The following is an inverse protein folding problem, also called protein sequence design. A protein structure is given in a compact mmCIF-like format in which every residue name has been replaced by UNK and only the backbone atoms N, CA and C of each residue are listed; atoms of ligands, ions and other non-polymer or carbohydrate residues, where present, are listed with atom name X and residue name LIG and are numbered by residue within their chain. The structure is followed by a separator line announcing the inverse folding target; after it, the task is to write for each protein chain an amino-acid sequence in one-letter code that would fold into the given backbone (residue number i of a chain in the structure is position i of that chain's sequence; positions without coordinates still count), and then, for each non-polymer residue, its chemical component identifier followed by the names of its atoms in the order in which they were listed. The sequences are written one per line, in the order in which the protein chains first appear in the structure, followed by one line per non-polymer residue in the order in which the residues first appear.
data_IF_375764915580
#
_entry.id   IF_375764915580
#
_cell.length_a   1.000
_cell.length_b   1.000
_cell.length_c   1.000
_cell.angle_alpha   90.00
_cell.angle_beta   90.00
_cell.angle_gamma   90.00
#
_symmetry.space_group_name_H-M   'P 1'
#
loop_
_entity.id
_entity.type
_entity.pdbx_description
1 polymer ?
#
# COMPACT_ATOMS: atom_id res chain seq x y z
N UNK A 1 -1.99 -26.26 16.51
CA UNK A 1 -1.69 -24.88 17.10
C UNK A 1 -2.33 -23.51 16.13
N UNK A 2 -2.16 -22.82 17.32
CA UNK A 2 -2.58 -21.09 17.02
C UNK A 2 -1.37 -20.88 16.20
N UNK A 3 -1.67 -20.39 15.25
CA UNK A 3 -1.09 -19.55 14.48
C UNK A 3 0.45 -19.53 13.62
N UNK A 4 1.65 -20.40 14.57
CA UNK A 4 2.46 -20.20 13.93
C UNK A 4 2.86 -22.02 13.25
N UNK A 5 2.31 -23.04 14.09
CA UNK A 5 2.70 -24.34 13.59
C UNK A 5 1.56 -25.13 12.58
N UNK A 6 1.27 -24.64 11.73
CA UNK A 6 0.57 -25.41 10.35
C UNK A 6 1.29 -26.09 9.79
N UNK A 7 1.49 -27.23 10.04
CA UNK A 7 2.25 -28.40 9.20
C UNK A 7 3.55 -29.02 10.32
N UNK A 8 3.31 -29.07 11.84
CA UNK A 8 3.64 -30.17 12.25
C UNK A 8 3.45 -31.47 11.92
N UNK A 9 4.19 -32.72 12.31
CA UNK A 9 3.38 -33.97 11.65
C UNK A 9 2.03 -34.99 12.16
N UNK A 10 1.34 -33.66 12.15
CA UNK A 10 -0.59 -34.32 12.57
C UNK A 10 -0.79 -33.35 10.81
N UNK A 11 -2.37 -34.16 10.63
CA UNK A 11 -2.82 -33.59 9.85
C UNK A 11 -3.57 -32.73 9.23
N UNK A 12 -3.14 -31.31 10.18
CA UNK A 12 -3.35 -29.85 9.79
C UNK A 12 -3.03 -29.47 7.99
N UNK A 13 -3.52 -28.79 7.53
CA UNK A 13 -3.50 -28.19 6.29
C UNK A 13 -2.10 -27.24 6.18
N UNK A 14 -1.15 -27.40 5.45
CA UNK A 14 0.19 -26.75 5.41
C UNK A 14 -0.25 -25.58 5.05
N UNK A 15 0.29 -24.11 5.32
CA UNK A 15 0.56 -22.76 4.79
C UNK A 15 0.70 -22.62 3.65
N UNK A 16 -0.36 -21.76 2.95
CA UNK A 16 0.19 -20.69 1.83
C UNK A 16 1.49 -19.84 1.84
N UNK A 17 1.78 -19.16 0.76
CA UNK A 17 2.74 -18.48 0.74
C UNK A 17 2.35 -17.57 1.40
N UNK A 18 3.85 -16.64 2.04
CA UNK A 18 3.67 -15.46 2.97
C UNK A 18 2.79 -15.90 3.96
N UNK A 19 2.14 -17.15 4.20
CA UNK A 19 1.86 -17.51 5.51
C UNK A 19 3.28 -17.39 6.96
N UNK A 20 3.12 -16.85 8.27
CA UNK A 20 3.79 -17.30 9.48
C UNK A 20 4.31 -18.77 9.04
N UNK A 21 5.58 -19.29 9.54
CA UNK A 21 6.13 -20.35 9.52
C UNK A 21 7.53 -20.54 10.52
N UNK A 22 7.51 -21.71 11.27
CA UNK A 22 9.22 -22.19 11.38
C UNK A 22 10.10 -23.03 10.87
N UNK A 23 9.58 -23.66 10.03
CA UNK A 23 9.77 -24.81 9.46
C UNK A 23 9.42 -25.11 7.75
N UNK A 24 10.47 -25.17 6.63
CA UNK A 24 10.01 -25.71 5.56
C UNK A 24 8.42 -26.69 5.38
N UNK A 25 8.43 -27.77 6.63
CA UNK A 25 7.52 -28.79 6.23
C UNK A 25 6.05 -27.94 6.93
N UNK A 26 5.67 -26.60 7.19
CA UNK A 26 4.83 -25.92 7.59
C UNK A 26 4.14 -25.50 6.28
N UNK A 27 5.04 -25.29 5.22
CA UNK A 27 5.01 -24.78 3.83
C UNK A 27 4.32 -25.61 2.66
N UNK A 28 3.31 -25.07 1.73
CA UNK A 28 2.46 -25.81 1.07
C UNK A 28 3.93 -26.07 0.02
N UNK A 29 4.22 -25.01 -0.19
CA UNK A 29 6.17 -25.07 -0.93
C UNK A 29 7.15 -25.35 -0.53
N UNK A 30 6.96 -26.35 0.53
CA UNK A 30 8.07 -27.16 1.30
C UNK A 30 9.23 -25.95 1.35
N UNK A 31 9.15 -24.52 1.82
CA UNK A 31 9.79 -23.65 2.16
C UNK A 31 9.51 -22.59 2.72
N UNK A 32 9.83 -22.47 3.86
CA UNK A 32 10.07 -21.56 4.92
C UNK A 32 11.07 -20.47 5.07
N UNK A 33 10.90 -19.17 4.30
CA UNK A 33 12.02 -18.42 4.22
C UNK A 33 11.58 -17.16 4.67
N UNK A 34 12.64 -16.90 5.80
CA UNK A 34 12.42 -15.01 6.64
C UNK A 34 11.09 -15.42 7.24
N UNK A 35 11.14 -16.83 7.94
CA UNK A 35 9.70 -16.75 8.61
C UNK A 35 8.33 -16.91 8.01
N UNK A 36 8.22 -16.84 6.39
CA UNK A 36 7.51 -17.13 6.15
C UNK A 36 7.44 -17.93 5.06
N UNK A 37 6.71 -18.63 4.48
CA UNK A 37 6.13 -19.56 3.76
C UNK A 37 6.09 -19.23 2.48
N UNK A 38 7.09 -19.61 1.00
CA UNK A 38 7.43 -19.84 0.01
C UNK A 38 8.54 -19.37 -0.34
N UNK A 39 9.15 -19.69 -1.27
CA UNK A 39 10.59 -19.36 -1.37
C UNK A 39 10.18 -17.49 -2.34
N UNK A 40 10.22 -16.76 -1.02
CA UNK A 40 9.98 -15.56 -1.18
C UNK A 40 11.41 -14.71 -1.69
N UNK A 41 10.95 -14.75 -2.27
CA UNK A 41 11.52 -13.86 -3.66
C UNK A 41 11.56 -12.22 -3.71
N UNK A 42 11.11 -11.78 -2.57
CA UNK A 42 10.66 -10.34 -1.96
C UNK A 42 11.76 -9.71 -0.98
N UNK A 43 11.98 -8.77 -1.27
CA UNK A 43 13.15 -7.76 -0.30
C UNK A 43 12.43 -7.93 0.90
N UNK A 44 12.20 -8.17 2.46
CA UNK A 44 12.02 -7.34 3.32
C UNK A 44 12.50 -6.00 3.47
N UNK A 45 11.05 -5.21 3.99
CA UNK A 45 11.41 -3.94 3.86
C UNK A 45 12.65 -3.15 5.01
N UNK A 46 13.12 -2.09 4.45
CA UNK A 46 14.37 -2.05 5.57
C UNK A 46 13.86 -1.61 6.85
N UNK A 47 14.72 -1.56 8.01
CA UNK A 47 13.97 -1.24 9.42
C UNK A 47 13.40 -2.17 10.01
N UNK A 48 12.62 -3.21 9.39
CA UNK A 48 11.55 -4.10 10.14
C UNK A 48 10.74 -4.20 9.13
N UNK A 49 10.40 -5.90 9.16
CA UNK A 49 9.45 -6.34 7.88
C UNK A 49 8.48 -6.87 8.57
N UNK A 50 8.25 -6.69 10.10
CA UNK A 50 7.03 -7.02 10.76
C UNK A 50 7.04 -6.08 11.48
N UNK A 51 5.52 -5.08 11.64
CA UNK A 51 5.54 -4.18 12.67
C UNK A 51 4.47 -4.83 14.10
N UNK A 52 4.12 -4.43 15.15
CA UNK A 52 3.97 -5.01 16.43
C UNK A 52 2.51 -5.74 16.24
N UNK A 53 1.69 -4.95 15.71
CA UNK A 53 0.46 -5.87 14.96
C UNK A 53 0.44 -7.10 14.06
N UNK A 54 1.50 -6.95 13.67
CA UNK A 54 2.07 -8.47 12.77
C UNK A 54 1.84 -8.11 10.71
N UNK A 55 1.54 -7.01 10.77
CA UNK A 55 1.90 -7.25 9.31
C UNK A 55 3.37 -7.46 8.75
N UNK A 56 3.32 -7.94 7.34
CA UNK A 56 4.75 -8.61 6.86
C UNK A 56 4.80 -7.38 5.67
N UNK A 57 5.95 -6.67 5.70
CA UNK A 57 6.19 -5.60 4.71
C UNK A 57 7.17 -6.76 3.63
N UNK A 58 7.29 -6.55 2.34
CA UNK A 58 8.08 -6.84 1.36
C UNK A 58 8.21 -6.34 0.11
N UNK A 59 9.25 -6.23 -0.56
CA UNK A 59 9.20 -5.37 -1.68
C UNK A 59 9.44 -6.16 -3.16
N UNK A 60 9.19 -5.95 -4.39
CA UNK A 60 9.25 -6.65 -5.39
C UNK A 60 9.86 -6.02 -6.85
N UNK A 61 10.21 -6.43 -7.61
CA UNK A 61 10.87 -5.66 -9.01
C UNK A 61 10.23 -6.45 -10.14
N UNK A 62 8.93 -6.62 -9.97
CA UNK A 62 8.43 -8.36 -11.14
C UNK A 62 8.58 -7.80 -12.77
N UNK A 63 9.01 -8.46 -13.29
CA UNK A 63 8.67 -7.81 -14.66
C UNK A 63 7.42 -7.21 -15.64
N UNK A 64 6.19 -7.23 -14.57
CA UNK A 64 5.06 -6.95 -15.06
C UNK A 64 4.58 -6.73 -13.58
N UNK A 65 4.26 -4.84 -13.23
CA UNK A 65 3.59 -5.09 -11.98
C UNK A 65 1.50 -5.57 -12.10
N UNK A 66 1.48 -6.01 -11.40
CA UNK A 66 0.44 -7.15 -11.32
C UNK A 66 -0.79 -6.23 -10.74
N UNK A 67 -1.03 -4.72 -11.06
CA UNK A 67 -1.92 -3.97 -10.47
C UNK A 67 -3.15 -3.88 -11.44
N UNK A 68 -4.31 -3.94 -11.18
CA UNK A 68 -5.47 -3.20 -11.86
C UNK A 68 -5.28 -2.17 -12.49
N UNK A 69 -5.30 -2.54 -13.80
CA UNK A 69 -5.16 -0.42 -14.74
C UNK A 69 -6.92 -0.35 -14.71
N UNK A 70 -7.22 0.71 -14.13
CA UNK A 70 -8.54 1.72 -13.64
C UNK A 70 -8.47 2.85 -14.55
N UNK A 71 -7.63 2.85 -15.70
CA UNK A 71 -7.71 4.30 -16.15
C UNK A 71 -9.31 4.50 -16.57
N UNK A 72 -9.62 3.03 -17.42
CA UNK A 72 -10.60 4.08 -18.79
C UNK A 72 -12.14 2.92 -17.46
N UNK A 73 -11.95 2.69 -16.40
CA UNK A 73 -13.28 1.78 -15.32
C UNK A 73 -13.64 2.31 -14.49
N UNK A 74 -12.03 3.19 -13.57
CA UNK A 74 -12.77 3.36 -12.42
C UNK A 74 -13.03 4.64 -12.61
N UNK A 75 -14.22 5.43 -10.98
CA UNK A 75 -15.00 6.25 -10.89
C UNK A 75 -13.56 7.39 -11.03
N UNK A 76 -14.14 8.25 -11.80
CA UNK A 76 -13.12 9.23 -11.55
C UNK A 76 -13.17 10.30 -10.43
N UNK A 77 -12.51 10.64 -9.71
CA UNK A 77 -12.54 11.79 -8.54
C UNK A 77 -12.54 13.22 -9.18
N UNK A 78 -13.16 14.62 -8.86
CA UNK A 78 -12.87 15.93 -9.38
C UNK A 78 -12.52 16.28 -7.80
N UNK A 79 -10.88 16.03 -7.45
CA UNK A 79 -10.31 16.57 -5.97
C UNK A 79 -9.75 17.90 -6.66
N UNK A 80 -9.63 19.44 -6.07
CA UNK A 80 -8.97 20.30 -6.42
C UNK A 80 -7.51 19.90 -5.30
N UNK A 81 -6.40 21.37 -5.25
CA UNK A 81 -5.90 21.12 -4.20
C UNK A 81 -5.83 20.50 -2.72
N UNK A 82 -5.05 19.69 -2.37
CA UNK A 82 -5.79 19.23 -1.24
C UNK A 82 -6.59 18.50 -0.58
N UNK A 83 -7.70 18.32 -1.32
CA UNK A 83 -8.58 17.66 -1.53
C UNK A 83 -8.61 16.42 -0.78
N UNK A 84 -9.83 15.45 -0.49
CA UNK A 84 -10.24 14.79 0.22
C UNK A 84 -11.51 14.56 0.11
N UNK A 85 -11.92 13.03 -0.61
CA UNK A 85 -13.17 12.49 -0.28
C UNK A 85 -13.59 11.06 0.67
N UNK A 86 -14.48 10.65 1.01
CA UNK A 86 -14.59 9.71 1.74
C UNK A 86 -15.52 8.57 0.64
N UNK A 87 -15.30 7.02 0.46
CA UNK A 87 -16.06 6.90 -0.65
C UNK A 87 -16.02 5.58 0.30
N UNK A 88 -17.08 4.41 0.06
CA UNK A 88 -17.30 3.05 0.15
C UNK A 88 -16.21 2.48 -0.15
N UNK A 89 -15.60 1.19 0.65
CA UNK A 89 -14.66 0.05 0.64
C UNK A 89 -15.66 -0.96 -0.50
N UNK A 90 -16.48 -0.93 -0.01
CA UNK A 90 -17.11 -2.27 -0.47
C UNK A 90 -17.07 -3.52 -0.39
N UNK A 91 -16.61 -4.14 0.66
CA UNK A 91 -16.49 -4.96 1.82
C UNK A 91 -15.81 -4.62 2.99
N UNK A 92 -16.34 -5.39 4.14
CA UNK A 92 -15.69 -5.26 5.41
C UNK A 92 -14.05 -5.35 5.25
N UNK A 93 -13.38 -4.31 5.32
CA UNK A 93 -11.88 -4.26 5.48
C UNK A 93 -11.25 -4.67 7.08
N UNK A 94 -10.29 -5.67 7.06
CA UNK A 94 -9.81 -5.34 8.24
C UNK A 94 -8.55 -4.35 7.97
N UNK A 95 -8.34 -3.20 9.11
CA UNK A 95 -7.05 -2.27 8.94
C UNK A 95 -6.59 -2.27 10.22
N UNK A 96 -5.59 -3.20 11.04
CA UNK A 96 -4.92 -2.81 12.46
C UNK A 96 -5.86 -3.48 13.08
N UNK A 97 -6.79 -4.44 13.15
CA UNK A 97 -7.86 -4.92 13.88
C UNK A 97 -9.05 -4.46 14.27
N UNK A 98 -9.50 -3.18 13.06
CA UNK A 98 -10.14 -2.70 13.23
C UNK A 98 -10.85 -2.52 11.73
N UNK A 99 -12.20 -3.16 11.47
CA UNK A 99 -13.49 -3.24 10.45
C UNK A 99 -13.32 -2.06 9.86
N UNK A 100 -12.97 -1.44 8.55
CA UNK A 100 -13.09 -0.24 7.92
C UNK A 100 -14.25 -1.14 7.20
N UNK A 101 -15.37 0.27 6.60
CA UNK A 101 -16.08 0.07 5.55
C UNK A 101 -16.06 1.26 4.15
N UNK A 102 -15.69 2.44 5.12
CA UNK A 102 -15.42 3.34 3.92
C UNK A 102 -13.33 3.98 4.31
N UNK A 103 -13.68 4.95 3.80
CA UNK A 103 -12.23 5.32 3.45
C UNK A 103 -11.84 6.66 2.98
N UNK A 104 -10.85 7.44 3.71
CA UNK A 104 -11.17 8.81 2.80
C UNK A 104 -9.65 8.77 2.19
N UNK A 105 -10.32 9.14 0.59
CA UNK A 105 -8.67 9.27 0.01
C UNK A 105 -8.61 10.60 -0.40
N UNK A 106 -7.53 11.31 -0.25
CA UNK A 106 -6.68 12.16 -0.20
C UNK A 106 -6.30 12.73 -1.88
N UNK A 107 -6.04 13.49 -2.41
CA UNK A 107 -5.46 14.26 -3.93
C UNK A 107 -4.10 13.50 -3.45
N UNK A 108 -3.26 13.86 -1.99
CA UNK A 108 -1.63 13.67 -1.70
C UNK A 108 -1.42 12.36 -1.76
N UNK A 109 -2.10 11.47 -2.81
CA UNK A 109 -1.49 10.09 -2.64
C UNK A 109 -1.64 9.15 -1.83
N UNK A 110 -2.72 9.61 -0.49
CA UNK A 110 -3.05 8.45 -0.13
C UNK A 110 -4.09 8.20 0.71
N UNK A 111 -4.29 7.64 1.68
CA UNK A 111 -5.77 6.97 2.00
C UNK A 111 -5.78 7.07 3.43
N UNK A 112 -6.66 7.44 4.07
CA UNK A 112 -6.77 7.50 5.92
C UNK A 112 -8.27 7.04 5.89
N UNK A 113 -7.91 6.47 7.42
CA UNK A 113 -9.12 5.74 7.91
C UNK A 113 -10.12 6.38 9.45
N UNK A 114 -9.17 7.26 9.81
CA UNK A 114 -9.37 7.95 11.24
C UNK A 114 -9.37 9.81 11.16
N UNK A 115 -9.66 10.25 9.96
CA UNK A 115 -9.62 11.77 9.47
C UNK A 115 -10.46 11.50 8.04
N UNK A 116 -10.59 12.64 7.79
CA UNK A 116 -11.27 13.41 6.64
C UNK A 116 -10.29 14.02 6.04
N UNK A 117 -9.07 13.85 6.05
CA UNK A 117 -8.32 14.90 5.46
C UNK A 117 -6.57 14.41 5.71
N UNK A 118 -6.10 14.32 4.64
CA UNK A 118 -4.23 14.13 4.60
C UNK A 118 -3.64 15.68 4.38
N UNK A 119 -2.61 15.81 5.06
CA UNK A 119 -2.03 16.68 4.72
C UNK A 119 -1.16 17.14 3.39
N UNK A 120 -0.62 17.91 2.64
CA UNK A 120 0.14 17.35 1.72
C UNK A 120 1.58 17.05 2.05
N UNK A 121 2.14 17.95 3.72
CA UNK A 121 2.96 17.89 4.13
C UNK A 121 3.54 16.53 4.33
N UNK A 122 4.18 15.61 4.24
CA UNK A 122 4.41 14.39 4.54
C UNK A 122 4.82 13.92 5.55
N UNK A 123 5.10 13.29 6.57
CA UNK A 123 5.69 13.08 7.57
C UNK A 123 6.33 11.10 7.76
N UNK A 124 7.64 11.35 7.82
CA UNK A 124 7.64 9.51 8.36
C UNK A 124 7.01 8.87 9.35
N UNK A 125 6.89 7.35 9.45
CA UNK A 125 6.82 6.79 11.00
C UNK A 125 7.47 6.70 11.70
N UNK A 126 7.30 7.01 12.78
CA UNK A 126 5.96 7.13 13.24
C UNK A 126 5.53 8.20 13.48
N UNK A 127 4.26 8.31 12.90
CA UNK A 127 3.36 9.65 13.17
C UNK A 127 3.20 10.57 14.12
N UNK A 128 3.47 11.75 14.49
CA UNK A 128 3.31 12.92 15.19
C UNK A 128 1.69 13.18 16.06
N UNK A 129 1.01 12.91 14.92
CA UNK A 129 -0.40 13.67 14.96
C UNK A 129 -1.38 13.15 13.64
N UNK A 130 -2.53 13.12 13.75
CA UNK A 130 -3.84 12.51 13.16
C UNK A 130 -3.64 13.32 11.75
N UNK A 131 -3.55 12.35 10.72
CA UNK A 131 -4.70 10.68 11.13
C UNK A 131 -2.92 9.96 11.00
N UNK A 132 -3.68 9.05 12.13
CA UNK A 132 -2.48 7.78 12.72
C UNK A 132 -2.89 6.78 11.89
N UNK A 133 -4.12 6.76 11.64
CA UNK A 133 -4.37 5.59 10.42
C UNK A 133 -4.28 5.55 8.78
N UNK A 134 -3.22 6.06 8.04
CA UNK A 134 -2.90 5.98 6.81
C UNK A 134 -2.36 4.59 6.57
N UNK A 135 -2.59 4.61 5.05
CA UNK A 135 -1.98 4.30 3.88
C UNK A 135 -1.25 5.22 3.23
N UNK A 136 0.10 5.61 2.80
CA UNK A 136 0.86 6.53 1.92
C UNK A 136 1.10 5.69 0.93
N UNK A 137 0.71 5.78 -0.37
CA UNK A 137 1.20 5.26 -1.48
C UNK A 137 1.92 5.83 -1.97
N UNK A 138 2.12 7.57 -2.46
CA UNK A 138 2.80 8.00 -2.48
C UNK A 138 2.93 9.55 -1.88
N UNK A 139 2.36 9.60 -0.44
CA UNK A 139 2.29 10.64 0.07
C UNK A 139 3.11 11.92 -0.12
N UNK A 140 2.83 13.16 -0.96
CA UNK A 140 3.42 14.29 -1.32
C UNK A 140 2.32 14.94 -1.61
N UNK A 141 2.94 15.70 -2.29
CA UNK A 141 1.93 17.47 -2.72
C UNK A 141 1.91 17.24 -4.02
N UNK A 142 0.57 16.66 -4.35
CA UNK A 142 0.04 16.57 -5.75
C UNK A 142 -1.30 17.14 -6.38
N UNK A 143 -1.18 18.02 -6.97
CA UNK A 143 -2.19 19.17 -7.85
C UNK A 143 -3.35 18.17 -9.00
N UNK A 144 -4.06 17.65 -8.78
CA UNK A 144 -5.09 16.87 -9.88
C UNK A 144 -5.16 18.08 -10.77
N UNK A 145 -6.03 19.28 -10.52
CA UNK A 145 -6.64 20.57 -11.27
C UNK A 145 -5.67 20.66 -12.97
N UNK A 146 -4.32 20.42 -12.34
CA UNK A 146 -3.40 20.64 -13.69
C UNK A 146 -2.99 19.84 -14.09
N UNK A 147 -3.55 18.01 -14.31
CA UNK A 147 -3.51 17.33 -14.91
C UNK A 147 -3.99 15.57 -14.09
N UNK A 148 -3.84 15.02 -15.01
CA UNK A 148 -4.48 13.87 -14.93
C UNK A 148 -5.87 13.39 -13.91
N UNK A 149 -5.75 12.47 -12.97
CA UNK A 149 -7.07 12.31 -12.35
C UNK A 149 -6.73 11.25 -10.94
N UNK A 150 -7.41 10.95 -10.02
CA UNK A 150 -7.49 9.85 -8.89
C UNK A 150 -8.54 9.41 -9.22
N UNK A 151 -8.55 7.97 -9.66
CA UNK A 151 -9.64 6.93 -9.79
C UNK A 151 -10.00 5.80 -8.73
N UNK A 152 -10.69 5.39 -8.56
CA UNK A 152 -11.24 4.15 -7.89
C UNK A 152 -12.14 3.48 -8.21
N UNK A 153 -11.79 1.96 -7.96
CA UNK A 153 -12.79 0.93 -8.30
C UNK A 153 -12.99 -0.42 -7.53
N UNK A 154 -13.78 -0.68 -7.16
CA UNK A 154 -14.29 -2.08 -6.29
C UNK A 154 -14.61 -3.27 -7.37
N UNK A 155 -13.66 -3.81 -7.03
CA UNK A 155 -14.35 -5.01 -8.21
C UNK A 155 -13.68 -6.63 -7.80
N UNK A 156 -14.10 -7.18 -8.49
CA UNK A 156 -14.55 -9.13 -7.79
C UNK A 156 -15.48 -9.54 -7.45
N UNK A 157 -15.30 -10.62 -6.93
CA UNK A 157 -16.69 -11.18 -6.10
C UNK A 157 -16.10 -11.85 -4.64
N UNK A 158 -16.66 -11.63 -3.66
CA UNK A 158 -16.64 -12.42 -2.28
C UNK A 158 -16.16 -14.01 -2.39
N UNK A 159 -15.02 -14.32 -1.43
CA UNK A 159 -14.24 -13.64 -0.70
C UNK A 159 -13.07 -12.83 -1.15
N UNK A 160 -12.61 -12.93 -2.65
CA UNK A 160 -12.22 -12.35 -3.36
C UNK A 160 -12.41 -10.78 -3.60
N UNK A 161 -13.20 -9.60 -3.01
CA UNK A 161 -12.94 -8.34 -3.63
C UNK A 161 -11.82 -7.72 -3.19
N UNK A 162 -11.48 -6.38 -4.16
CA UNK A 162 -10.95 -5.74 -4.69
C UNK A 162 -11.12 -3.91 -4.37
N UNK A 163 -10.53 -3.25 -3.58
CA UNK A 163 -10.59 -1.33 -3.83
C UNK A 163 -9.44 -1.44 -4.41
N UNK A 164 -9.26 -0.56 -5.80
CA UNK A 164 -8.11 -0.28 -6.11
C UNK A 164 -8.16 1.16 -6.46
N UNK A 165 -7.54 2.39 -5.87
CA UNK A 165 -7.23 3.32 -6.18
C UNK A 165 -5.53 3.57 -6.74
N UNK A 166 -6.16 4.56 -7.34
CA UNK A 166 -4.63 5.20 -8.29
C UNK A 166 -4.75 6.71 -8.55
N UNK A 167 -3.55 7.08 -8.20
CA UNK A 167 -3.09 8.83 -8.58
C UNK A 167 -2.48 8.90 -9.69
N UNK A 168 -3.04 9.18 -10.85
CA UNK A 168 -1.99 9.35 -12.18
C UNK A 168 -1.91 11.23 -11.87
N UNK A 169 -1.00 11.40 -11.36
CA UNK A 169 -1.02 12.84 -11.19
C UNK A 169 0.31 13.67 -10.72
N UNK A 170 0.16 14.93 -11.43
CA UNK A 170 1.49 15.63 -11.44
C UNK A 170 1.91 16.26 -9.74
N UNK A 171 2.81 17.03 -9.55
CA UNK A 171 3.47 17.14 -8.13
C UNK A 171 2.72 18.34 -8.46
N UNK A 172 3.03 19.25 -7.14
CA UNK A 172 1.95 20.73 -7.16
C UNK A 172 3.40 22.33 -7.68
N UNK A 173 4.35 21.59 -7.10
CA UNK A 173 5.81 22.26 -7.41
C UNK A 173 6.29 22.39 -8.94
N UNK A 174 5.47 21.27 -9.72
CA UNK A 174 6.14 21.46 -11.02
C UNK A 174 5.10 21.83 -12.03
N UNK A 175 3.56 22.19 -11.28
CA UNK A 175 2.71 22.96 -12.11
C UNK A 175 2.73 23.70 -13.13
N UNK A 176 2.12 23.44 -14.11
CA UNK A 176 2.00 22.56 -15.28
C UNK A 176 3.30 21.78 -15.80
N UNK A 177 3.45 20.75 -15.38
CA UNK A 177 4.48 19.61 -15.99
C UNK A 177 4.00 18.75 -17.23
N UNK A 178 3.03 18.58 -17.48
CA UNK A 178 2.57 17.31 -18.03
C UNK A 178 3.20 16.05 -17.68
N UNK A 179 4.27 16.04 -16.54
CA UNK A 179 4.84 14.37 -16.35
C UNK A 179 3.52 13.92 -15.08
N UNK A 180 3.16 13.07 -15.19
CA UNK A 180 2.37 12.74 -14.02
C UNK A 180 2.80 11.47 -13.38
N UNK A 181 2.59 11.54 -11.92
CA UNK A 181 3.11 9.79 -11.32
C UNK A 181 2.16 8.85 -12.00
N UNK A 182 2.24 8.06 -11.67
CA UNK A 182 1.07 6.83 -12.02
C UNK A 182 1.07 5.20 -10.57
N UNK A 183 0.34 5.85 -9.74
CA UNK A 183 1.14 5.56 -8.50
C UNK A 183 -0.80 4.88 -8.03
N UNK A 184 -0.33 3.06 -7.93
CA UNK A 184 -1.86 2.13 -7.79
C UNK A 184 -1.81 1.62 -6.34
N UNK A 185 -3.04 2.04 -5.38
CA UNK A 185 -2.84 1.10 -3.93
C UNK A 185 -4.10 -0.13 -4.25
N UNK A 186 -3.82 -1.15 -3.89
CA UNK A 186 -5.37 -2.02 -3.97
C UNK A 186 -5.41 -2.77 -2.85
N UNK A 187 -6.58 -3.01 -1.95
CA UNK A 187 -6.92 -3.04 -0.72
C UNK A 187 -7.32 -4.25 -1.18
N UNK A 188 -7.03 -5.73 -0.63
CA UNK A 188 -7.67 -7.13 -1.21
C UNK A 188 -8.74 -7.38 0.37
N UNK A 189 -9.77 -7.87 0.03
CA UNK A 189 -10.83 -8.34 1.20
C UNK A 189 -9.98 -9.43 2.22
N UNK A 190 -9.26 -9.98 2.01
CA UNK A 190 -7.84 -10.64 3.00
C UNK A 190 -7.38 -9.91 4.38
N UNK A 191 -7.13 -8.74 3.86
CA UNK A 191 -6.83 -7.44 5.05
C UNK A 191 -5.10 -7.02 3.77
N UNK A 192 -4.93 -7.71 2.83
CA UNK A 192 -3.36 -7.75 2.15
C UNK A 192 -3.55 -6.22 1.67
N UNK A 193 -2.67 -5.78 1.45
CA UNK A 193 -2.51 -4.73 0.79
C UNK A 193 -1.36 -4.49 -0.22
N UNK A 194 -1.02 -3.83 -1.41
CA UNK A 194 -0.72 -3.66 -2.35
C UNK A 194 -0.05 -2.02 -2.99
N UNK A 195 1.20 -1.68 -3.21
CA UNK A 195 1.20 -0.66 -4.13
C UNK A 195 1.96 -0.56 -4.71
N UNK A 196 1.82 -0.22 -6.01
CA UNK A 196 2.55 -0.18 -7.59
C UNK A 196 2.80 0.87 -7.54
N UNK A 197 4.06 0.91 -8.39
CA UNK A 197 4.54 2.24 -8.60
C UNK A 197 4.96 2.24 -10.00
N UNK A 198 4.24 2.48 -10.77
CA UNK A 198 4.27 2.02 -12.67
C UNK A 198 5.07 3.36 -13.24
N UNK A 199 4.80 5.09 -12.39
CA UNK A 199 5.94 6.03 -12.54
C UNK A 199 5.67 6.95 -11.36
N UNK A 200 7.05 7.18 -10.62
CA UNK A 200 7.35 8.04 -10.04
C UNK A 200 8.30 9.21 -10.56
N UNK A 201 8.55 9.40 -11.76
CA UNK A 201 9.00 10.21 -12.00
C UNK A 201 7.96 11.27 -12.87
N UNK A 202 8.67 12.50 -11.93
CA UNK A 202 7.73 13.77 -12.16
C UNK A 202 8.92 15.02 -13.15
N UNK A 203 10.00 14.28 -13.57
CA UNK A 203 11.40 15.58 -14.53
C UNK A 203 11.93 16.42 -13.50
N UNK A 204 12.05 15.97 -11.97
CA UNK A 204 12.57 16.85 -11.36
C UNK A 204 13.53 15.96 -9.90
N UNK A 205 14.63 16.15 -9.93
CA UNK A 205 15.01 14.95 -8.84
C UNK A 205 14.68 15.37 -7.37
N UNK A 206 14.56 16.53 -7.03
CA UNK A 206 13.59 16.93 -5.82
C UNK A 206 12.23 15.80 -5.43
N UNK A 207 11.44 15.70 -6.39
CA UNK A 207 10.35 14.80 -5.53
C UNK A 207 10.44 13.32 -6.70
N UNK A 208 11.39 13.30 -7.81
CA UNK A 208 11.44 11.80 -8.37
C UNK A 208 11.79 10.83 -7.83
N UNK A 209 11.34 9.47 -7.92
CA UNK A 209 11.20 8.28 -6.88
C UNK A 209 11.17 8.67 -5.61
N UNK A 210 10.22 9.48 -5.15
CA UNK A 210 10.07 9.67 -3.88
C UNK A 210 10.80 10.57 -3.13
N UNK A 211 11.80 11.39 -3.08
CA UNK A 211 12.49 11.91 -2.94
C UNK A 211 11.96 12.70 -1.71
N UNK A 212 10.28 13.65 -2.37
CA UNK A 212 9.48 14.46 -1.15
C UNK A 212 8.50 13.01 -0.64
N UNK A 213 8.50 12.27 -0.48
CA UNK A 213 7.51 11.22 -0.20
C UNK A 213 7.94 10.36 0.84
N UNK A 214 6.43 9.75 1.13
CA UNK A 214 6.36 9.06 2.16
C UNK A 214 5.57 7.95 1.52
N UNK A 215 6.00 6.68 1.40
CA UNK A 215 5.37 4.82 1.09
C UNK A 215 5.55 3.97 2.53
N UNK A 216 4.42 3.74 2.81
CA UNK A 216 4.40 2.48 4.01
C UNK A 216 2.45 2.53 3.79
N UNK A 217 2.39 1.92 5.34
CA UNK A 217 1.32 2.01 6.22
C UNK A 217 1.52 2.29 7.77
N UNK A 218 0.99 3.01 8.57
CA UNK A 218 0.30 3.09 9.92
C UNK A 218 -1.18 2.68 10.45
N UNK A 219 -1.47 2.39 11.00
CA UNK A 219 -2.32 2.00 12.29
C UNK A 219 -2.27 3.24 13.61
N UNK A 220 -1.51 3.13 14.01
CA UNK A 220 -1.32 3.90 15.41
C UNK A 220 -0.04 3.77 16.38
N UNK A 221 0.27 4.39 17.26
CA UNK A 221 1.89 3.68 17.97
C UNK A 221 2.82 3.37 17.14
N UNK A 222 3.13 1.75 17.74
CA UNK A 222 4.84 0.99 17.43
C UNK A 222 3.58 -0.11 15.74
N UNK A 223 2.78 0.40 15.71
CA UNK A 223 1.86 -0.32 14.65
C UNK A 223 2.10 0.45 13.18
N UNK A 224 3.35 0.43 12.51
CA UNK A 224 3.87 0.93 10.87
C UNK A 224 4.79 0.36 10.53
N UNK A 225 4.80 0.16 8.96
CA UNK A 225 5.70 -0.67 8.36
C UNK A 225 5.99 0.58 7.14
N UNK A 226 6.90 1.71 7.26
CA UNK A 226 7.58 2.26 6.40
C UNK A 226 8.59 1.96 5.51
N UNK A 227 8.44 1.84 4.47
CA UNK A 227 9.19 1.28 3.05
C UNK A 227 10.31 2.82 2.72
N UNK A 228 9.81 3.65 2.60
CA UNK A 228 10.32 4.75 2.26
C UNK A 228 9.76 6.20 3.17
N UNK A 229 10.96 7.33 3.06
CA UNK A 229 10.49 8.58 3.54
C UNK A 229 11.50 9.66 3.28
N UNK A 230 11.18 10.56 2.40
CA UNK A 230 12.12 11.55 1.87
C UNK A 230 13.21 11.29 1.04
N UNK A 231 13.20 10.38 0.32
CA UNK A 231 14.10 8.69 0.20
C UNK A 231 14.28 8.86 -1.53
N UNK A 232 14.87 9.03 -2.50
CA UNK A 232 14.90 8.33 -3.69
C UNK A 232 14.73 6.72 -4.14
N UNK A 233 13.56 5.93 -3.17
CA UNK A 233 13.60 4.87 -3.16
C UNK A 233 12.42 3.33 -3.65
N UNK A 234 11.79 4.70 -4.57
CA UNK A 234 10.46 4.20 -5.32
C UNK A 234 10.62 3.86 -6.60
N UNK A 235 11.68 3.27 -7.39
CA UNK A 235 11.70 2.87 -8.97
C UNK A 235 10.66 3.16 -9.22
N UNK A 236 10.17 2.62 -10.79
CA UNK A 236 9.18 2.61 -11.75
C UNK A 236 9.56 1.02 -11.50
N UNK A 237 8.09 0.47 -11.72
CA UNK A 237 7.98 -0.59 -11.49
C UNK A 237 8.02 -1.94 -10.41
N UNK A 238 8.23 -1.08 -9.11
CA UNK A 238 8.24 -1.53 -7.87
C UNK A 238 7.13 -2.03 -7.70
N UNK A 239 6.25 -2.81 -6.86
CA UNK A 239 5.71 -3.77 -6.01
C UNK A 239 6.31 -3.33 -4.51
N UNK A 240 5.41 -2.71 -3.60
CA UNK A 240 5.12 -3.22 -2.04
C UNK A 240 3.70 -3.99 -1.38
N UNK A 241 4.41 -5.20 -0.82
CA UNK A 241 3.43 -6.09 -0.49
C UNK A 241 3.41 -5.96 1.30
N UNK A 242 2.20 -5.64 1.71
CA UNK A 242 1.59 -5.79 3.29
C UNK A 242 0.77 -6.66 3.61
N UNK A 243 1.17 -7.99 3.99
CA UNK A 243 0.30 -8.85 4.65
C UNK A 243 -0.01 -9.18 5.45
N UNK A 244 -1.02 -9.18 5.24
CA UNK A 244 -2.17 -9.32 6.92
C UNK A 244 -1.58 -10.25 7.76
N UNK A 245 -1.87 -10.06 9.29
CA UNK A 245 -1.39 -11.58 9.83
C UNK A 245 -3.21 -12.54 9.45
#
# INVERSE_FOLDING_TARGET
ETDVDCGGPTTCPRCADYAACDAATDCTTGACTMGRCGTTGCVPFPGGATDSFGYFGCSLTPTTLPCPDISTTGTALTLDDDDAVAIPIGFPFDYYGTTRTMVTLSANGGLVFDDTYLSFSNECFPLSATPYEIIAGLWTDLYPPDGGTVRYETRGAAPNRQLVVRWNVQHIDLSPSGMLSDVTVVLHESGDIDACYANTTFGDPFVDGGAAATAGISGSGTNHLQFSCNTNSLPNGLLLLYRHP
#
